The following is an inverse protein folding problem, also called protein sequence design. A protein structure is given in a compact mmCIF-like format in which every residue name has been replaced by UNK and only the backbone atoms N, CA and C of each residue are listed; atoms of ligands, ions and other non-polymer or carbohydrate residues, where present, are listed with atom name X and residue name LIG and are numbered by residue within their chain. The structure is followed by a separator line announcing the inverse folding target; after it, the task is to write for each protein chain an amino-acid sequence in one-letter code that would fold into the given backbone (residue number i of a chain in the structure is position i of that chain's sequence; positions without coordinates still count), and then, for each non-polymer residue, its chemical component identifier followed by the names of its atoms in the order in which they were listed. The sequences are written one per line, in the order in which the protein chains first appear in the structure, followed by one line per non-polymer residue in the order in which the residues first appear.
data_IF_865619072037
#
_entry.id   IF_865619072037
#
_cell.length_a   1.000
_cell.length_b   1.000
_cell.length_c   1.000
_cell.angle_alpha   90.00
_cell.angle_beta   90.00
_cell.angle_gamma   90.00
#
_symmetry.space_group_name_H-M   'P 1'
#
loop_
_entity.id
_entity.type
_entity.pdbx_description
1 polymer ?
#
# COMPACT_ATOMS: atom_id res chain seq x y z
N UNK A 1 -30.89 11.11 -70.58
CA UNK A 1 -30.44 12.35 -71.22
C UNK A 1 -29.44 12.61 -70.21
N UNK A 2 -28.41 13.32 -71.01
CA UNK A 2 -26.85 13.68 -70.67
C UNK A 2 -26.28 13.45 -69.27
N UNK A 3 -25.44 12.80 -69.57
CA UNK A 3 -23.99 12.87 -70.03
C UNK A 3 -22.85 13.85 -69.69
N UNK A 4 -22.06 13.76 -68.73
CA UNK A 4 -20.82 14.46 -68.98
C UNK A 4 -20.19 14.75 -67.60
N UNK A 5 -19.00 14.56 -67.38
CA UNK A 5 -17.91 14.51 -67.49
C UNK A 5 -16.53 14.30 -66.92
N UNK A 6 -15.93 13.39 -67.07
CA UNK A 6 -14.51 13.02 -66.58
C UNK A 6 -13.45 13.90 -66.81
N UNK A 7 -13.12 15.07 -65.53
CA UNK A 7 -11.67 15.31 -65.78
C UNK A 7 -10.78 15.00 -64.74
N UNK A 8 -9.67 14.76 -65.41
CA UNK A 8 -8.46 14.11 -64.53
C UNK A 8 -7.32 15.41 -64.60
N UNK A 9 -6.22 15.01 -62.94
CA UNK A 9 -5.08 15.75 -62.96
C UNK A 9 -4.29 16.23 -63.80
N UNK A 10 -3.10 17.24 -63.02
CA UNK A 10 -2.05 16.29 -62.98
C UNK A 10 -1.35 16.90 -61.63
N UNK A 11 -0.71 16.31 -61.32
CA UNK A 11 0.66 15.70 -61.80
C UNK A 11 1.50 16.29 -60.93
N UNK A 12 2.65 16.06 -60.26
CA UNK A 12 4.08 16.85 -59.80
C UNK A 12 4.41 17.70 -58.59
N UNK A 13 5.60 17.37 -58.07
CA UNK A 13 6.36 16.34 -58.18
C UNK A 13 7.46 16.17 -56.77
N UNK A 14 7.46 15.19 -56.34
CA UNK A 14 8.41 14.61 -55.24
C UNK A 14 9.52 15.46 -55.09
N UNK A 15 10.07 15.42 -53.41
CA UNK A 15 11.29 15.46 -52.82
C UNK A 15 11.13 14.72 -51.74
N UNK A 16 12.20 14.11 -52.33
CA UNK A 16 13.02 12.72 -51.77
C UNK A 16 14.16 14.10 -51.51
N UNK A 17 13.72 13.62 -49.41
CA UNK A 17 15.04 13.89 -48.81
C UNK A 17 16.20 12.59 -48.05
N UNK A 18 17.20 13.10 -48.79
CA UNK A 18 18.66 11.89 -48.59
C UNK A 18 18.78 11.56 -46.75
N UNK A 19 18.81 10.42 -46.73
CA UNK A 19 19.55 9.66 -45.93
C UNK A 19 21.05 10.55 -45.68
N UNK A 20 21.54 11.48 -44.41
CA UNK A 20 22.65 11.63 -44.02
C UNK A 20 23.05 11.04 -42.96
N UNK A 21 23.70 9.58 -43.09
CA UNK A 21 24.18 8.95 -42.10
C UNK A 21 26.15 9.77 -41.86
N UNK A 22 25.90 10.30 -40.39
CA UNK A 22 26.80 10.68 -39.92
C UNK A 22 27.88 9.68 -38.56
N UNK A 23 29.00 8.55 -39.70
CA UNK A 23 29.65 7.78 -38.67
C UNK A 23 30.62 9.05 -38.20
N UNK A 24 30.90 9.20 -36.75
CA UNK A 24 31.80 9.62 -36.17
C UNK A 24 32.73 8.59 -35.63
N UNK A 25 33.47 7.75 -35.81
CA UNK A 25 34.49 6.74 -34.98
C UNK A 25 34.93 8.13 -33.78
N UNK A 26 35.17 7.67 -32.50
CA UNK A 26 36.16 8.13 -31.21
C UNK A 26 36.48 6.53 -30.96
N UNK A 27 37.91 6.47 -31.61
CA UNK A 27 39.08 5.33 -30.83
C UNK A 27 39.53 6.05 -29.67
N UNK A 28 39.43 6.01 -28.10
CA UNK A 28 40.28 6.44 -27.15
C UNK A 28 40.11 5.67 -26.56
N UNK A 29 41.72 5.20 -26.58
CA UNK A 29 42.88 5.41 -25.59
C UNK A 29 42.47 4.18 -24.28
N UNK A 30 42.99 2.92 -24.11
CA UNK A 30 43.14 2.56 -23.00
C UNK A 30 44.61 3.17 -22.84
N UNK A 31 44.35 3.71 -21.28
CA UNK A 31 45.43 3.59 -20.65
C UNK A 31 45.58 3.21 -19.31
N UNK A 32 46.78 1.65 -19.62
CA UNK A 32 46.85 0.46 -18.56
C UNK A 32 47.70 1.28 -17.81
N UNK A 33 47.07 1.78 -16.41
CA UNK A 33 48.75 2.51 -15.46
C UNK A 33 48.52 1.11 -15.00
N UNK A 34 50.01 0.49 -14.92
CA UNK A 34 50.91 -0.39 -13.94
C UNK A 34 51.73 0.11 -12.77
N UNK A 35 50.93 -0.61 -11.74
CA UNK A 35 51.51 0.07 -10.51
C UNK A 35 52.48 -0.83 -10.21
N UNK A 36 53.40 -0.94 -9.42
CA UNK A 36 54.77 -1.30 -9.51
C UNK A 36 54.75 -2.00 -7.73
N UNK A 37 54.97 -3.58 -7.99
CA UNK A 37 55.19 -4.31 -6.86
C UNK A 37 56.38 -3.67 -5.95
N UNK A 38 56.21 -3.11 -4.95
CA UNK A 38 57.32 -2.77 -4.06
C UNK A 38 57.06 -3.01 -2.15
N UNK A 39 57.91 -4.15 -2.13
CA UNK A 39 58.73 -4.49 -0.68
C UNK A 39 57.76 -5.11 0.46
N UNK A 40 58.22 -6.10 0.59
CA UNK A 40 58.13 -7.36 1.46
C UNK A 40 58.39 -6.77 2.74
N UNK A 41 58.08 -6.65 4.07
CA UNK A 41 59.07 -6.62 5.46
C UNK A 41 57.97 -7.55 6.23
N UNK A 42 58.73 -7.76 6.92
CA UNK A 42 58.87 -9.16 7.76
C UNK A 42 57.73 -8.98 8.98
N UNK A 43 56.94 -10.14 9.31
CA UNK A 43 57.41 -10.49 10.33
C UNK A 43 56.73 -9.90 11.75
N UNK A 44 55.29 -9.84 12.32
CA UNK A 44 55.10 -9.93 13.79
C UNK A 44 53.99 -11.13 13.86
N UNK A 45 54.18 -11.81 15.03
CA UNK A 45 53.90 -13.20 15.36
C UNK A 45 52.46 -12.67 16.12
N UNK A 46 51.34 -13.56 15.26
CA UNK A 46 50.23 -13.42 16.13
C UNK A 46 49.65 -13.60 17.32
N UNK A 47 48.85 -12.85 18.53
CA UNK A 47 48.95 -14.03 19.88
C UNK A 47 47.72 -14.78 19.74
N UNK A 48 48.12 -16.17 20.45
CA UNK A 48 47.01 -16.93 20.09
C UNK A 48 45.78 -16.98 20.89
N UNK A 49 45.00 -17.29 20.67
CA UNK A 49 43.67 -17.24 21.20
C UNK A 49 43.72 -17.40 22.58
N UNK A 50 43.47 -16.86 23.54
CA UNK A 50 42.80 -16.82 25.10
C UNK A 50 41.42 -17.81 24.79
N UNK A 51 41.36 -18.62 26.08
CA UNK A 51 40.36 -19.23 26.03
C UNK A 51 38.83 -18.55 26.14
N UNK A 52 37.78 -19.88 25.69
CA UNK A 52 36.65 -19.53 26.01
C UNK A 52 35.84 -19.12 27.26
N UNK A 53 35.98 -18.22 27.64
CA UNK A 53 34.89 -17.82 28.66
C UNK A 53 33.56 -17.89 28.22
N UNK A 54 32.56 -18.42 29.00
CA UNK A 54 31.29 -18.68 29.03
C UNK A 54 30.74 -17.34 29.16
N UNK A 55 30.17 -17.02 27.43
CA UNK A 55 28.93 -16.09 27.37
C UNK A 55 28.26 -16.71 28.26
N UNK A 56 27.59 -15.34 29.29
CA UNK A 56 26.39 -15.73 29.71
C UNK A 56 25.12 -15.56 29.10
N UNK A 57 24.07 -15.85 28.94
CA UNK A 57 23.16 -15.33 28.66
C UNK A 57 22.48 -14.00 28.43
N UNK A 58 23.23 -13.40 27.27
CA UNK A 58 22.28 -11.79 27.52
C UNK A 58 20.84 -12.21 27.94
N UNK A 59 19.97 -11.43 28.67
CA UNK A 59 19.04 -11.12 29.50
C UNK A 59 18.45 -10.86 28.19
N UNK A 60 16.95 -10.75 27.46
CA UNK A 60 16.52 -10.45 26.26
C UNK A 60 16.29 -8.87 27.10
N UNK A 61 16.44 -7.92 26.47
CA UNK A 61 15.75 -6.22 26.62
C UNK A 61 14.50 -6.63 26.51
N UNK A 62 14.01 -6.02 28.26
CA UNK A 62 12.56 -5.89 28.27
C UNK A 62 11.89 -5.35 26.72
N UNK A 63 10.95 -6.01 26.01
CA UNK A 63 10.11 -5.56 25.13
C UNK A 63 9.46 -3.89 25.84
N UNK A 64 9.93 -2.78 25.39
CA UNK A 64 9.51 -1.77 25.95
C UNK A 64 7.85 -1.96 25.24
N UNK A 65 6.83 -2.36 26.77
CA UNK A 65 5.59 -1.89 26.73
C UNK A 65 5.13 -0.98 25.97
N UNK A 66 4.29 -0.86 24.45
CA UNK A 66 3.85 0.18 24.41
C UNK A 66 2.62 0.77 25.17
N UNK A 67 2.23 2.47 25.07
CA UNK A 67 1.89 2.97 26.78
C UNK A 67 0.41 1.86 26.62
N UNK A 68 -0.01 1.49 28.06
CA UNK A 68 -0.74 0.77 28.55
C UNK A 68 -1.82 0.74 27.81
N UNK A 69 -2.33 -0.38 27.64
CA UNK A 69 -4.29 -0.26 26.94
C UNK A 69 -4.83 0.09 28.70
N UNK A 70 -4.91 1.21 29.03
CA UNK A 70 -5.83 2.11 30.17
C UNK A 70 -6.94 1.58 29.62
N UNK A 71 -7.77 0.91 30.49
CA UNK A 71 -9.31 0.62 30.69
C UNK A 71 -9.83 1.56 29.76
N UNK A 72 -10.33 1.15 28.54
CA UNK A 72 -11.16 2.32 27.21
C UNK A 72 -12.46 1.98 27.99
N UNK A 73 -13.00 2.50 29.02
CA UNK A 73 -14.57 2.62 29.28
C UNK A 73 -15.38 2.79 27.75
N UNK A 74 -16.25 2.11 26.98
CA UNK A 74 -17.19 2.51 25.97
C UNK A 74 -18.12 3.68 26.20
N UNK A 75 -17.15 4.70 26.25
CA UNK A 75 -17.61 6.07 25.41
C UNK A 75 -18.31 6.33 24.12
N UNK A 76 -19.21 5.74 23.79
CA UNK A 76 -19.96 5.62 22.71
C UNK A 76 -19.41 7.29 21.75
N UNK A 77 -18.52 6.90 21.01
CA UNK A 77 -17.67 7.45 19.93
C UNK A 77 -17.95 6.96 18.56
N UNK A 78 -18.27 7.39 17.18
CA UNK A 78 -17.86 7.25 15.93
C UNK A 78 -16.31 6.69 16.01
N UNK A 79 -15.76 5.09 15.71
CA UNK A 79 -14.28 5.04 15.31
C UNK A 79 -14.36 4.85 13.71
N UNK A 80 -13.15 5.48 13.62
CA UNK A 80 -12.64 5.62 12.39
C UNK A 80 -11.27 5.00 12.34
N UNK A 81 -11.07 4.32 11.01
CA UNK A 81 -9.61 3.96 10.84
C UNK A 81 -9.69 4.45 9.32
N UNK A 82 -8.14 4.70 9.27
CA UNK A 82 -7.94 5.57 8.15
C UNK A 82 -6.46 4.47 7.06
N UNK A 83 -6.47 4.53 5.76
CA UNK A 83 -5.88 3.82 5.33
C UNK A 83 -5.41 4.63 4.24
N UNK A 84 -4.21 4.85 4.06
CA UNK A 84 -3.42 6.27 2.85
C UNK A 84 -2.69 5.02 1.50
N UNK A 85 -3.55 4.83 0.85
CA UNK A 85 -3.42 4.05 -0.10
C UNK A 85 -2.13 4.50 -1.19
N UNK A 86 -1.55 4.08 -2.35
CA UNK A 86 -0.54 4.91 -3.59
C UNK A 86 1.24 5.46 -3.06
N UNK A 87 1.46 4.76 -1.86
CA UNK A 87 2.40 5.23 -1.18
C UNK A 87 3.36 4.69 -1.99
N UNK A 88 4.69 5.13 -2.09
CA UNK A 88 5.72 4.59 -2.58
C UNK A 88 6.89 5.72 -3.46
N UNK A 89 5.57 6.58 -4.29
CA UNK A 89 6.11 7.37 -5.07
C UNK A 89 6.94 8.61 -4.59
N UNK A 90 5.94 9.18 -3.30
CA UNK A 90 6.44 10.63 -2.97
C UNK A 90 6.72 10.43 -1.54
N UNK A 91 8.10 10.92 -1.29
CA UNK A 91 8.84 10.91 0.26
C UNK A 91 8.24 11.70 1.16
N UNK A 92 7.99 13.01 0.28
CA UNK A 92 7.49 14.07 0.92
C UNK A 92 5.94 14.19 1.64
N UNK A 93 4.98 13.94 0.41
CA UNK A 93 4.08 13.51 1.02
C UNK A 93 4.12 12.36 1.69
N UNK A 94 4.56 11.45 2.24
CA UNK A 94 4.47 10.45 2.94
C UNK A 94 5.35 11.41 4.30
N UNK A 95 6.02 12.03 4.56
CA UNK A 95 6.73 12.84 5.56
C UNK A 95 5.68 13.59 6.45
N UNK A 96 4.46 14.34 5.47
CA UNK A 96 3.72 15.45 5.70
C UNK A 96 2.97 14.24 6.94
N UNK A 97 2.78 13.30 6.07
CA UNK A 97 1.73 12.41 6.25
C UNK A 97 1.82 11.83 7.99
N UNK A 98 3.44 11.02 7.85
CA UNK A 98 3.40 10.66 9.21
C UNK A 98 4.00 11.59 10.07
N UNK A 99 3.64 13.06 9.63
CA UNK A 99 3.92 14.33 10.73
C UNK A 99 2.32 14.67 11.44
N UNK A 100 1.47 13.83 11.36
CA UNK A 100 0.10 14.10 11.89
C UNK A 100 0.10 12.56 13.14
N UNK A 101 -0.18 13.34 14.15
CA UNK A 101 -0.40 12.57 15.58
C UNK A 101 -1.86 12.01 15.10
N UNK A 102 -2.16 10.71 14.73
CA UNK A 102 -3.05 9.56 14.33
C UNK A 102 -2.70 8.93 14.06
N UNK A 103 -2.79 7.47 14.34
CA UNK A 103 -2.65 5.92 13.70
C UNK A 103 -3.19 5.75 12.21
N UNK A 104 -2.74 6.51 11.05
CA UNK A 104 -2.68 6.03 10.12
C UNK A 104 -2.12 4.84 9.76
N UNK A 105 -2.76 4.28 8.90
CA UNK A 105 -1.88 3.37 7.97
C UNK A 105 -1.99 3.76 6.63
N UNK A 106 -0.55 3.31 6.43
CA UNK A 106 0.04 3.42 5.11
C UNK A 106 0.26 1.75 4.36
N UNK A 107 -0.52 2.08 2.87
CA UNK A 107 -0.68 0.66 1.55
C UNK A 107 0.54 1.32 0.94
N UNK A 108 1.74 0.51 0.67
CA UNK A 108 2.53 0.58 -0.17
C UNK A 108 2.68 0.04 -1.24
N UNK A 109 2.67 0.56 -2.85
CA UNK A 109 2.75 -0.29 -3.89
C UNK A 109 4.34 -0.69 -4.04
N UNK A 110 4.04 -1.77 -4.26
CA UNK A 110 5.84 -3.07 -4.74
C UNK A 110 6.72 -1.91 -5.87
N UNK A 111 7.54 -2.25 -5.48
CA UNK A 111 8.26 -2.16 -6.60
C UNK A 111 8.16 -0.76 -7.02
N UNK A 112 7.84 0.16 -6.46
CA UNK A 112 7.98 1.69 -6.63
C UNK A 112 9.09 1.78 -5.87
N UNK A 113 10.12 3.46 -6.69
CA UNK A 113 11.14 4.22 -6.40
C UNK A 113 11.54 3.96 -5.06
N UNK A 114 10.41 3.97 -4.17
CA UNK A 114 10.25 4.31 -2.59
C UNK A 114 9.95 3.33 -1.29
N UNK A 115 9.36 2.12 -2.19
CA UNK A 115 8.63 1.28 -1.78
C UNK A 115 9.07 0.78 -0.01
N UNK A 116 10.33 0.37 -0.30
CA UNK A 116 10.85 -0.11 1.22
C UNK A 116 11.57 1.16 1.80
N UNK A 117 11.49 1.92 1.70
CA UNK A 117 12.18 3.20 2.20
C UNK A 117 10.97 4.12 2.74
N UNK A 118 10.07 3.71 2.15
CA UNK A 118 8.72 4.38 2.68
C UNK A 118 7.85 3.57 3.98
N UNK A 119 7.84 1.75 3.61
CA UNK A 119 7.68 0.81 4.62
C UNK A 119 8.11 1.21 6.06
N UNK A 120 9.36 1.42 5.70
CA UNK A 120 10.20 1.39 7.25
C UNK A 120 9.98 2.51 7.37
N UNK A 121 9.98 3.82 6.98
CA UNK A 121 9.69 4.90 7.50
C UNK A 121 8.13 4.92 8.50
N UNK A 122 7.28 4.34 7.85
CA UNK A 122 5.90 4.42 8.38
C UNK A 122 6.25 3.53 9.91
N UNK A 123 7.09 1.92 9.49
CA UNK A 123 7.02 1.36 10.80
C UNK A 123 7.60 2.07 11.61
N UNK A 124 9.29 2.98 11.45
CA UNK A 124 9.63 3.39 12.30
C UNK A 124 9.03 4.45 13.06
N UNK A 125 7.74 5.00 12.32
CA UNK A 125 7.52 5.79 13.20
C UNK A 125 5.99 5.13 13.55
N UNK A 126 5.88 3.83 14.20
CA UNK A 126 4.72 3.32 14.53
C UNK A 126 3.52 3.06 14.05
N UNK A 127 3.47 3.46 12.56
CA UNK A 127 2.05 3.12 11.40
C UNK A 127 2.42 1.72 11.38
N UNK A 128 1.07 1.57 10.84
CA UNK A 128 1.25 -0.15 9.73
C UNK A 128 1.13 0.10 8.89
N UNK A 129 1.96 -0.57 8.38
CA UNK A 129 2.15 -0.91 6.73
C UNK A 129 1.39 -1.91 6.08
N UNK A 130 0.56 -1.75 4.80
CA UNK A 130 0.19 -2.86 4.34
C UNK A 130 1.15 -2.60 2.68
N UNK A 131 0.64 -3.75 2.17
CA UNK A 131 1.45 -3.85 1.19
C UNK A 131 -0.11 -3.32 -0.34
N UNK A 132 0.23 -2.69 -1.03
CA UNK A 132 -1.07 -2.16 -1.80
C UNK A 132 -0.93 -2.83 -3.58
N UNK A 133 -1.50 -3.88 -3.43
CA UNK A 133 -1.34 -5.13 -4.08
C UNK A 133 -1.96 -4.76 -5.59
N UNK A 134 -0.70 -4.33 -6.41
CA UNK A 134 -2.01 -4.07 -7.89
C UNK A 134 -2.55 -5.92 -8.24
N UNK A 135 -3.44 -5.41 -8.78
CA UNK A 135 -4.42 -6.51 -9.74
C UNK A 135 -5.35 -5.58 -10.68
N UNK A 136 -5.53 -6.76 -11.84
CA UNK A 136 -5.73 -6.46 -12.79
C UNK A 136 -7.76 -5.69 -12.92
N UNK A 137 -7.70 -4.34 -13.53
CA UNK A 137 -8.73 -3.83 -13.93
C UNK A 137 -9.48 -4.02 -15.42
N UNK A 138 -11.08 -3.98 -14.66
CA UNK A 138 -11.56 -4.07 -16.36
C UNK A 138 -11.00 -3.64 -17.56
N UNK A 139 -10.39 -2.35 -17.08
CA UNK A 139 -9.57 -1.31 -18.10
C UNK A 139 -8.28 -1.53 -18.53
N UNK A 140 -8.01 -3.14 -18.29
CA UNK A 140 -6.26 -3.24 -18.65
C UNK A 140 -6.84 -3.60 -20.05
N UNK A 141 -5.86 -3.13 -21.14
CA UNK A 141 -4.10 -2.55 -20.67
C UNK A 141 -3.98 -1.18 -20.91
N UNK A 142 -5.52 -0.19 -21.26
CA UNK A 142 -5.62 1.46 -21.48
C UNK A 142 -5.61 1.71 -19.27
N UNK A 143 -5.82 1.32 -18.77
CA UNK A 143 -5.40 0.83 -17.03
C UNK A 143 -4.59 0.20 -16.49
N UNK A 144 -3.09 0.58 -16.63
CA UNK A 144 -2.26 -0.45 -15.94
C UNK A 144 -2.03 -0.46 -14.30
N UNK A 145 -2.34 -1.47 -13.84
CA UNK A 145 -1.90 -1.39 -12.33
C UNK A 145 -0.83 -1.52 -11.78
N UNK A 146 0.54 -2.04 -12.99
CA UNK A 146 1.83 -1.34 -12.50
C UNK A 146 2.76 -3.00 -12.34
N UNK A 147 3.80 -2.60 -11.92
CA UNK A 147 4.78 -3.44 -11.30
C UNK A 147 4.37 -4.87 -10.38
N UNK A 148 4.32 -5.64 -10.60
CA UNK A 148 3.65 -7.03 -9.65
C UNK A 148 2.39 -6.96 -9.76
N UNK A 149 1.30 -6.91 -10.31
CA UNK A 149 0.13 -7.08 -11.03
C UNK A 149 -0.33 -8.12 -10.85
N UNK A 150 -1.55 -8.56 -10.27
CA UNK A 150 -2.09 -10.03 -10.42
C UNK A 150 -2.92 -9.98 -11.57
N UNK A 151 -2.84 -10.79 -12.28
CA UNK A 151 -3.87 -11.18 -13.63
C UNK A 151 -4.81 -12.17 -13.28
N UNK A 152 -6.13 -11.80 -13.64
CA UNK A 152 -6.87 -13.22 -13.65
C UNK A 152 -6.75 -14.60 -14.49
N UNK A 153 -5.80 -14.26 -15.66
CA UNK A 153 -5.35 -15.44 -16.41
C UNK A 153 -4.00 -16.05 -16.09
N UNK A 154 -3.28 -15.41 -14.76
CA UNK A 154 -2.46 -16.70 -13.81
C UNK A 154 -2.94 -17.32 -13.84
N UNK A 155 -1.78 -18.68 -13.55
CA UNK A 155 -1.89 -19.82 -12.50
C UNK A 155 -1.85 -19.28 -11.30
N UNK A 156 -2.23 -19.96 -10.18
CA UNK A 156 -2.10 -20.36 -9.09
C UNK A 156 -0.21 -20.06 -8.52
N UNK A 157 0.31 -21.05 -9.31
CA UNK A 157 1.36 -20.79 -8.94
C UNK A 157 2.42 -19.41 -9.07
N UNK A 158 1.67 -18.89 -10.23
CA UNK A 158 2.11 -17.31 -10.87
C UNK A 158 1.88 -16.21 -9.77
N UNK A 159 0.63 -16.21 -9.36
CA UNK A 159 -0.21 -15.38 -8.61
C UNK A 159 0.49 -15.47 -7.39
N UNK A 160 1.13 -16.84 -6.63
CA UNK A 160 1.56 -16.92 -5.80
C UNK A 160 3.09 -16.27 -4.96
N UNK A 161 3.73 -16.35 -6.74
CA UNK A 161 5.01 -16.10 -6.80
C UNK A 161 5.22 -14.95 -6.72
N UNK A 162 4.17 -14.33 -7.79
CA UNK A 162 4.17 -12.45 -7.83
C UNK A 162 3.54 -11.99 -6.50
N UNK A 163 2.54 -12.39 -5.23
CA UNK A 163 2.36 -12.03 -4.37
C UNK A 163 3.42 -12.12 -3.23
N UNK A 164 4.46 -12.82 -3.39
CA UNK A 164 5.05 -13.29 -2.20
C UNK A 164 6.38 -12.70 -2.78
N UNK A 165 6.81 -12.08 -3.51
CA UNK A 165 7.80 -11.45 -4.23
C UNK A 165 7.54 -9.85 -4.47
N UNK A 166 6.25 -9.85 -4.04
CA UNK A 166 5.62 -8.20 -3.70
C UNK A 166 5.69 -7.76 -2.21
N UNK A 167 5.33 -9.03 -1.70
CA UNK A 167 5.78 -9.01 0.00
C UNK A 167 6.76 -8.95 0.10
N UNK A 168 7.79 -9.11 -0.36
CA UNK A 168 9.34 -9.15 -0.31
C UNK A 168 9.60 -7.51 -0.03
N UNK A 169 9.47 -6.97 -1.22
CA UNK A 169 9.44 -5.54 -1.66
C UNK A 169 9.01 -4.63 -0.76
N UNK A 170 7.63 -5.04 0.35
CA UNK A 170 7.63 -4.10 1.22
C UNK A 170 7.45 -5.11 2.30
N UNK A 171 8.68 -4.69 3.47
CA UNK A 171 9.05 -4.70 4.68
C UNK A 171 7.56 -4.29 5.58
N UNK A 172 7.75 -5.06 6.57
CA UNK A 172 6.95 -4.73 8.09
C UNK A 172 5.40 -4.65 7.50
N UNK A 173 4.69 -5.68 6.33
CA UNK A 173 3.44 -5.65 6.05
C UNK A 173 2.57 -6.48 6.92
N UNK A 174 1.58 -6.05 7.71
CA UNK A 174 0.95 -6.42 8.67
C UNK A 174 -0.43 -7.07 8.01
N UNK A 175 -0.93 -6.07 6.85
CA UNK A 175 -2.15 -6.59 5.88
C UNK A 175 -1.67 -6.15 4.54
N UNK A 176 -2.88 -6.41 3.09
CA UNK A 176 -3.08 -6.29 2.12
C UNK A 176 -4.52 -5.72 1.87
N UNK A 177 -3.96 -4.43 1.00
CA UNK A 177 -5.67 -4.27 -0.02
C UNK A 177 -5.22 -3.95 -1.12
N UNK A 178 -6.56 -4.37 -2.31
CA UNK A 178 -5.97 -3.82 -3.57
C UNK A 178 -6.42 -2.93 -4.41
N UNK A 179 -5.35 -2.78 -5.42
CA UNK A 179 -4.54 -1.37 -5.82
C UNK A 179 -5.73 -1.92 -7.20
N UNK A 180 -6.20 -1.25 -7.83
CA UNK A 180 -7.43 -0.99 -8.82
C UNK A 180 -7.94 -2.73 -8.37
N UNK A 181 -8.19 -3.59 -9.33
CA UNK A 181 -8.20 -4.93 -9.46
C UNK A 181 -9.78 -5.03 -9.21
N UNK A 182 -10.43 -4.35 -10.25
CA UNK A 182 -12.15 -4.07 -10.74
C UNK A 182 -12.48 -5.52 -11.30
N UNK A 183 -11.47 -6.41 -11.69
CA UNK A 183 -12.01 -7.79 -12.57
C UNK A 183 -11.49 -8.58 -12.25
N UNK A 184 -10.12 -8.60 -11.13
CA UNK A 184 -8.87 -9.90 -10.88
C UNK A 184 -10.33 -10.02 -9.27
N UNK A 185 -11.06 -9.00 -8.52
CA UNK A 185 -11.96 -9.39 -7.32
C UNK A 185 -12.90 -9.78 -6.97
N UNK A 186 -13.28 -10.35 -8.98
CA UNK A 186 -14.68 -10.83 -9.35
C UNK A 186 -14.03 -12.34 -8.97
N UNK A 187 -12.85 -12.30 -9.41
CA UNK A 187 -12.76 -13.94 -9.75
C UNK A 187 -12.26 -14.74 -8.67
N UNK A 188 -13.26 -15.62 -8.10
CA UNK A 188 -12.97 -16.88 -7.52
C UNK A 188 -12.00 -17.27 -6.76
N UNK A 189 -11.58 -17.86 -8.08
CA UNK A 189 -10.05 -19.26 -8.01
C UNK A 189 -8.80 -18.02 -8.14
N UNK A 190 -8.42 -17.08 -8.51
CA UNK A 190 -7.43 -16.32 -7.98
C UNK A 190 -7.55 -15.57 -7.02
N UNK A 191 -8.92 -15.05 -6.73
CA UNK A 191 -8.85 -14.30 -4.75
C UNK A 191 -8.80 -15.27 -3.91
N UNK A 192 -9.27 -16.40 -4.42
CA UNK A 192 -8.79 -17.73 -3.00
C UNK A 192 -7.11 -18.07 -3.22
N UNK A 193 -6.95 -18.39 -3.69
CA UNK A 193 -5.48 -18.22 -4.16
C UNK A 193 -4.52 -17.67 -2.88
N UNK A 194 -4.38 -16.14 -3.34
CA UNK A 194 -4.26 -14.93 -2.76
C UNK A 194 -4.78 -14.89 -1.22
N UNK A 195 -5.91 -15.42 -0.64
CA UNK A 195 -6.31 -15.55 0.24
C UNK A 195 -5.47 -16.78 1.11
N UNK A 196 -5.47 -17.51 1.08
CA UNK A 196 -4.55 -19.11 1.13
C UNK A 196 -3.20 -18.24 1.62
N UNK A 197 -2.22 -17.71 0.85
CA UNK A 197 -0.90 -17.43 1.03
C UNK A 197 -1.56 -16.08 2.44
N UNK A 198 -2.27 -15.07 1.97
CA UNK A 198 -2.15 -14.12 3.32
C UNK A 198 -2.59 -15.11 5.27
N UNK A 199 -3.52 -16.20 4.95
CA UNK A 199 -3.70 -16.49 6.07
C UNK A 199 -2.23 -17.42 6.43
N UNK A 200 -1.55 -18.14 5.43
CA UNK A 200 -0.48 -18.99 5.98
C UNK A 200 0.48 -17.50 6.54
N UNK A 201 0.35 -16.50 6.62
CA UNK A 201 1.43 -15.39 6.68
C UNK A 201 0.95 -14.52 7.60
N UNK A 202 -0.44 -14.81 8.35
CA UNK A 202 -0.96 -14.05 9.63
C UNK A 202 -1.42 -12.79 9.19
N UNK A 203 -1.75 -12.37 7.85
CA UNK A 203 -1.96 -11.05 7.31
C UNK A 203 -3.73 -10.94 6.98
N UNK A 204 -3.91 -10.02 7.20
CA UNK A 204 -5.35 -9.38 7.20
C UNK A 204 -5.35 -8.75 5.67
N UNK A 205 -6.56 -8.84 5.12
CA UNK A 205 -6.99 -8.55 3.87
C UNK A 205 -8.08 -7.19 4.15
N UNK A 206 -8.10 -6.12 3.40
CA UNK A 206 -8.96 -5.12 3.47
C UNK A 206 -9.33 -4.59 2.16
N UNK A 207 -10.37 -5.39 2.00
CA UNK A 207 -11.26 -4.74 0.18
C UNK A 207 -11.36 -3.25 -0.30
N UNK A 208 -10.41 -2.77 -0.81
CA UNK A 208 -11.02 -1.26 -1.50
C UNK A 208 -11.73 -0.82 -2.08
N UNK A 209 -12.55 -2.33 -2.34
CA UNK A 209 -14.17 -2.63 -3.08
C UNK A 209 -14.39 -1.30 -4.39
N UNK A 210 -13.43 -1.76 -5.15
CA UNK A 210 -13.28 -1.33 -6.64
C UNK A 210 -14.23 -1.67 -7.59
N UNK A 211 -15.17 -2.73 -6.85
CA UNK A 211 -16.23 -3.50 -7.96
C UNK A 211 -17.08 -3.86 -6.66
N UNK A 212 -18.09 -3.68 -7.18
CA UNK A 212 -19.56 -4.29 -6.39
C UNK A 212 -19.86 -5.87 -6.40
N UNK A 213 -19.25 -6.11 -7.35
CA UNK A 213 -19.04 -7.84 -7.63
C UNK A 213 -18.07 -8.28 -6.74
N UNK A 214 -17.06 -7.98 -6.33
CA UNK A 214 -16.09 -8.28 -5.03
C UNK A 214 -16.76 -9.51 -4.30
N UNK A 215 -15.82 -10.60 -4.84
CA UNK A 215 -16.14 -12.35 -4.31
C UNK A 215 -14.88 -11.93 -3.01
N UNK A 216 -14.59 -11.07 -2.06
CA UNK A 216 -13.76 -11.01 -1.07
C UNK A 216 -14.11 -11.09 0.00
N UNK A 217 -15.56 -10.67 0.72
CA UNK A 217 -15.90 -11.14 1.61
C UNK A 217 -16.65 -12.50 1.94
N UNK A 218 -17.11 -13.28 0.59
CA UNK A 218 -17.70 -14.25 1.24
C UNK A 218 -16.11 -15.45 1.43
N UNK A 219 -15.27 -15.29 0.10
CA UNK A 219 -13.89 -15.63 0.05
C UNK A 219 -13.05 -15.64 1.57
N UNK A 220 -13.17 -14.32 2.08
CA UNK A 220 -12.45 -14.84 3.31
C UNK A 220 -13.37 -15.44 4.95
N UNK A 221 -14.42 -15.10 4.46
CA UNK A 221 -15.12 -15.83 5.17
C UNK A 221 -14.72 -16.98 5.59
N UNK A 222 -14.85 -18.37 3.90
CA UNK A 222 -14.59 -19.61 3.95
C UNK A 222 -13.06 -20.01 3.89
N UNK A 223 -12.78 -18.71 3.91
CA UNK A 223 -11.17 -19.24 4.22
C UNK A 223 -10.59 -18.70 6.32
N UNK A 224 -11.58 -18.67 6.80
CA UNK A 224 -11.63 -17.42 8.12
C UNK A 224 -10.47 -16.57 8.76
N UNK A 225 -9.95 -15.26 7.32
CA UNK A 225 -9.11 -14.73 7.33
C UNK A 225 -10.10 -13.28 7.53
N UNK A 226 -8.74 -12.80 8.70
CA UNK A 226 -9.15 -11.37 8.53
C UNK A 226 -9.62 -10.22 7.73
N UNK A 227 -10.21 -9.59 7.65
CA UNK A 227 -11.18 -9.07 7.28
C UNK A 227 -11.64 -7.60 7.16
N UNK A 228 -11.50 -6.90 6.19
CA UNK A 228 -12.22 -5.47 6.30
C UNK A 228 -12.92 -4.90 4.91
N UNK A 229 -13.86 -3.99 4.50
CA UNK A 229 -14.17 -3.70 3.58
C UNK A 229 -13.94 -2.12 3.55
N UNK A 230 -13.86 -1.34 2.79
CA UNK A 230 -14.02 0.22 3.01
C UNK A 230 -15.29 0.43 2.96
N UNK A 231 -15.73 1.11 3.77
CA UNK A 231 -16.60 2.29 3.57
C UNK A 231 -17.13 3.28 2.79
N UNK A 232 -15.64 4.27 2.60
CA UNK A 232 -15.50 5.51 1.94
C UNK A 232 -14.91 5.76 1.19
N UNK A 233 -14.29 6.26 0.09
CA UNK A 233 -12.53 6.96 -0.35
C UNK A 233 -13.00 8.50 -0.38
N UNK A 234 -12.34 9.16 1.07
CA UNK A 234 -12.64 10.15 1.01
C UNK A 234 -12.12 11.62 0.21
N UNK A 235 -11.46 11.02 -0.93
CA UNK A 235 -11.02 11.77 -1.64
C UNK A 235 -11.15 11.00 -3.40
N UNK A 236 -10.97 11.92 -4.51
CA UNK A 236 -11.05 11.99 -5.72
C UNK A 236 -10.49 12.08 -6.71
N UNK A 237 -9.60 11.54 -7.66
CA UNK A 237 -8.69 11.57 -8.48
C UNK A 237 -9.04 13.19 -9.33
N UNK A 238 -10.37 13.00 -9.73
CA UNK A 238 -11.12 13.96 -10.36
C UNK A 238 -11.33 15.20 -9.57
N UNK A 239 -11.90 15.25 -8.39
CA UNK A 239 -12.03 16.06 -7.76
C UNK A 239 -11.44 16.23 -6.83
N UNK A 240 -9.85 17.00 -6.42
CA UNK A 240 -9.23 17.25 -5.17
C UNK A 240 -10.21 18.09 -4.30
N UNK A 241 -11.35 18.22 -4.24
CA UNK A 241 -11.81 19.43 -3.22
C UNK A 241 -12.44 18.55 -2.20
N UNK A 242 -12.71 17.58 -2.77
CA UNK A 242 -13.72 16.23 -2.37
C UNK A 242 -13.45 15.98 -0.81
N UNK A 243 -11.64 15.90 -0.57
CA UNK A 243 -11.60 15.38 0.70
C UNK A 243 -11.97 16.32 1.71
N UNK A 244 -11.48 17.70 1.38
CA UNK A 244 -11.97 18.57 2.28
C UNK A 244 -13.34 18.68 2.97
N UNK A 245 -14.00 18.80 2.16
CA UNK A 245 -15.82 18.57 1.78
C UNK A 245 -16.46 17.45 3.24
N UNK A 246 -16.14 16.09 2.56
CA UNK A 246 -16.18 14.69 3.21
C UNK A 246 -15.97 15.15 5.06
N UNK A 247 -14.44 15.12 5.19
CA UNK A 247 -14.21 15.23 6.33
C UNK A 247 -14.81 16.63 7.36
N UNK A 248 -15.14 17.88 6.69
CA UNK A 248 -16.10 18.62 6.91
C UNK A 248 -17.23 17.89 7.55
N UNK A 249 -17.99 17.31 6.62
CA UNK A 249 -19.40 16.57 6.71
C UNK A 249 -18.74 15.84 7.42
N UNK A 250 -18.23 14.75 7.51
CA UNK A 250 -18.09 14.26 8.76
C UNK A 250 -17.65 14.41 10.06
N UNK A 251 -17.22 15.72 10.57
CA UNK A 251 -17.37 16.51 11.53
C UNK A 251 -18.26 17.24 12.14
N UNK A 252 -19.23 16.96 11.71
CA UNK A 252 -20.55 17.88 11.98
C UNK A 252 -21.78 16.72 11.82
N UNK A 253 -21.15 15.43 11.57
CA UNK A 253 -22.23 13.84 11.55
C UNK A 253 -23.02 14.13 13.04
N UNK A 254 -24.47 14.03 12.94
CA UNK A 254 -25.17 13.81 14.04
C UNK A 254 -25.08 12.79 15.24
N UNK A 255 -25.03 11.32 14.10
CA UNK A 255 -24.48 10.12 14.47
C UNK A 255 -22.96 9.81 14.58
N UNK A 256 -22.56 9.65 15.63
CA UNK A 256 -21.37 9.55 16.55
C UNK A 256 -20.79 8.20 16.72
N UNK A 257 -21.90 7.41 16.45
CA UNK A 257 -21.90 5.47 16.57
C UNK A 257 -21.29 4.82 15.54
N UNK A 258 -20.72 4.02 15.79
CA UNK A 258 -20.40 2.83 14.59
C UNK A 258 -19.16 2.75 14.30
N UNK A 259 -18.35 2.52 13.75
CA UNK A 259 -17.25 1.45 12.93
C UNK A 259 -17.22 2.57 11.42
N UNK A 260 -15.91 3.31 10.50
CA UNK A 260 -16.11 3.46 9.88
C UNK A 260 -14.32 3.21 8.98
N UNK A 261 -14.18 3.17 8.35
CA UNK A 261 -13.01 2.47 7.51
C UNK A 261 -12.82 3.62 6.30
N UNK A 262 -11.94 3.91 6.34
CA UNK A 262 -11.48 5.17 5.13
C UNK A 262 -10.65 5.02 4.35
N UNK A 263 -10.51 5.31 3.23
CA UNK A 263 -9.48 4.92 2.18
C UNK A 263 -9.23 6.34 1.55
N UNK A 264 -8.13 7.00 1.66
CA UNK A 264 -6.91 8.11 0.93
C UNK A 264 -6.34 8.10 0.17
N UNK A 265 -5.32 9.24 -0.55
CA UNK A 265 -4.65 8.99 -1.38
C UNK A 265 -3.73 10.54 -0.92
N UNK A 266 -2.19 10.10 -1.20
CA UNK A 266 -1.41 11.28 -0.73
C UNK A 266 -1.01 12.33 -1.89
N UNK A 267 -2.56 13.06 -2.04
CA UNK A 267 -3.06 14.19 -2.90
C UNK A 267 -2.59 15.17 -2.20
N UNK A 268 -2.01 16.23 -2.23
CA UNK A 268 -1.31 17.64 -1.54
C UNK A 268 -2.85 18.06 -0.74
N UNK A 269 -4.04 18.10 -1.53
CA UNK A 269 -5.44 18.38 -0.89
C UNK A 269 -5.84 17.78 0.17
N UNK A 270 -5.45 16.31 -0.02
CA UNK A 270 -6.14 15.75 1.12
C UNK A 270 -5.32 15.37 2.27
N UNK A 271 -3.77 15.67 2.17
CA UNK A 271 -3.23 15.78 3.26
C UNK A 271 -3.03 17.18 3.60
N UNK A 272 -3.45 18.24 3.07
CA UNK A 272 -3.80 19.31 4.00
C UNK A 272 -5.69 19.22 4.79
N UNK A 273 -6.24 18.22 3.97
CA UNK A 273 -7.68 18.39 4.77
C UNK A 273 -7.58 17.47 5.70
N UNK A 274 -6.94 16.64 5.86
CA UNK A 274 -6.22 15.48 7.03
C UNK A 274 -5.35 16.29 8.24
N UNK A 275 -4.44 16.93 8.27
CA UNK A 275 -3.98 18.25 8.84
C UNK A 275 -4.68 18.98 9.49
N UNK A 276 -5.86 19.49 8.84
CA UNK A 276 -7.07 20.10 9.38
C UNK A 276 -8.26 20.14 9.87
N UNK A 277 -8.31 18.74 9.83
CA UNK A 277 -9.39 18.22 9.77
C UNK A 277 -9.38 17.08 11.32
N UNK A 278 -8.29 16.45 11.50
CA UNK A 278 -7.66 15.20 12.52
C UNK A 278 -8.05 15.86 13.87
N UNK A 279 -7.18 16.93 13.93
CA UNK A 279 -7.16 17.74 15.25
C UNK A 279 -8.39 17.67 16.32
N UNK A 280 -9.34 17.96 15.34
CA UNK A 280 -10.97 18.30 15.56
C UNK A 280 -11.84 16.95 15.77
N UNK A 281 -11.50 15.80 15.71
CA UNK A 281 -12.57 14.58 15.55
C UNK A 281 -12.20 14.72 16.99
N UNK A 282 -11.79 14.81 18.37
CA UNK A 282 -12.11 14.19 18.85
C UNK A 282 -13.15 15.14 19.87
N UNK A 283 -13.06 16.59 19.55
CA UNK A 283 -14.54 17.41 20.06
C UNK A 283 -15.71 17.25 19.55
N UNK A 284 -15.69 16.33 18.26
CA UNK A 284 -16.79 15.80 17.04
C UNK A 284 -16.89 14.61 17.74
N UNK A 285 -16.79 13.76 18.39
CA UNK A 285 -16.50 12.57 19.16
C UNK A 285 -16.37 11.32 18.29
N UNK A 286 -15.17 11.68 17.25
CA UNK A 286 -14.82 10.74 16.56
C UNK A 286 -13.25 10.78 17.35
N UNK A 287 -13.41 8.91 17.06
CA UNK A 287 -11.55 8.73 17.80
C UNK A 287 -11.32 7.48 16.80
N UNK A 288 -10.01 8.18 16.17
CA UNK A 288 -9.20 7.35 15.35
C UNK A 288 -8.31 5.95 16.14
N UNK A 289 -8.42 5.18 15.21
CA UNK A 289 -8.13 3.90 15.70
C UNK A 289 -7.20 3.36 14.68
N UNK A 290 -6.51 1.98 15.16
CA UNK A 290 -5.70 1.35 14.34
C UNK A 290 -6.77 0.35 13.49
N UNK A 291 -5.77 0.28 12.10
CA UNK A 291 -7.10 -0.51 10.91
C UNK A 291 -6.82 -1.85 11.47
N UNK A 292 -5.72 -2.32 12.18
CA UNK A 292 -5.78 -3.64 12.53
C UNK A 292 -6.94 -4.20 13.83
N UNK A 293 -7.14 -3.01 14.76
CA UNK A 293 -7.90 -2.96 15.90
C UNK A 293 -9.56 -3.25 15.02
N UNK A 294 -9.65 -2.05 14.08
CA UNK A 294 -11.18 -1.79 13.20
C UNK A 294 -11.09 -3.42 12.96
N UNK A 295 -10.29 -3.77 11.88
CA UNK A 295 -10.46 -5.65 11.60
C UNK A 295 -10.36 -6.44 12.23
N UNK A 296 -10.32 -6.51 13.42
CA UNK A 296 -10.59 -7.54 14.48
C UNK A 296 -12.33 -7.07 15.31
N UNK A 297 -12.57 -5.98 15.34
CA UNK A 297 -13.59 -6.06 15.66
C UNK A 297 -14.45 -6.48 14.86
N UNK A 298 -14.11 -5.83 13.56
CA UNK A 298 -15.67 -6.23 12.76
C UNK A 298 -15.88 -7.79 12.45
N UNK A 299 -14.65 -8.17 12.80
CA UNK A 299 -14.71 -10.38 12.90
C UNK A 299 -15.44 -10.39 14.37
N UNK A 300 -15.36 -10.01 14.96
CA UNK A 300 -16.11 -10.40 16.50
C UNK A 300 -16.49 -9.19 17.08
N UNK A 301 -18.27 -8.77 16.39
CA UNK A 301 -18.61 -7.73 16.93
C UNK A 301 -19.01 -8.06 18.45
N UNK A 302 -19.16 -7.01 18.68
CA UNK A 302 -19.30 -7.05 20.54
C UNK A 302 -20.64 -7.54 20.44
N UNK A 303 -20.83 -8.65 21.13
CA UNK A 303 -22.42 -9.07 21.58
C UNK A 303 -23.27 -8.06 22.36
N UNK A 304 -23.87 -7.61 21.38
CA UNK A 304 -25.13 -6.35 21.67
C UNK A 304 -26.44 -6.67 22.06
N UNK A 305 -26.08 -8.15 22.61
CA UNK A 305 -27.46 -8.72 23.50
C UNK A 305 -27.44 -8.15 24.47
N UNK A 306 -28.30 -7.17 25.28
CA UNK A 306 -29.00 -7.42 26.77
C UNK A 306 -28.74 -8.23 27.55
N UNK A 307 -27.73 -7.84 28.32
CA UNK A 307 -27.39 -9.11 29.31
C UNK A 307 -29.07 -8.96 30.30
N UNK A 308 -29.37 -10.36 30.21
CA UNK A 308 -31.04 -10.76 30.22
C UNK A 308 -31.04 -11.04 31.85
N UNK A 309 -29.83 -10.69 32.56
CA UNK A 309 -29.49 -11.46 34.27
C UNK A 309 -30.00 -10.09 35.01
N UNK A 310 -30.03 -9.35 34.90
CA UNK A 310 -30.89 -8.35 35.33
C UNK A 310 -32.27 -7.46 35.61
N UNK A 311 -33.05 -8.50 36.43
CA UNK A 311 -34.24 -8.39 36.64
C UNK A 311 -34.10 -8.70 37.84
N UNK A 312 -34.64 -7.57 39.00
CA UNK A 312 -34.70 -7.84 40.33
C UNK A 312 -35.44 -8.21 41.04
#
# INVERSE_FOLDING_TARGET
MKRGKKRRSPGGPGTTWSLILLVAGITGLIALLLIPEGERRDGTPAPKPRGTAGRAPVAAAPERAGPASGGWQHIGGKRVAILIDDIGYDPEALRRLLAIEAPLAFSVLPHTPHARSSAEAAHRAGREVLLHLPMEPHGFPDRDPGRGALFSSMTAQEIRRTLLEDLKSVPHVRGVNNHMGSKFMEERGPVRVVFGVLRERGLYFVDSLTTEASVARELASEASLRFAQRDRFIDDAEDRSRAAVYLAELLHARDTRGELLLIAHPYPETISALEDAIPRFPAAGIRLVRLSDLVAARQNPPDDRPNRNQTP
#
